data_IF_999612913997
#
_entry.id   IF_999612913997
#
_cell.length_a   1.000
_cell.length_b   1.000
_cell.length_c   1.000
_cell.angle_alpha   90.00
_cell.angle_beta   90.00
_cell.angle_gamma   90.00
#
_symmetry.space_group_name_H-M   'P 1'
#
loop_
_entity.id
_entity.type
_entity.pdbx_description
1 polymer ?
#
# COMPACT_ATOMS: atom_id res chain seq x y z
N UNK A 1 -6.18 -36.04 -1.39
CA UNK A 1 -5.14 -35.44 -0.99
C UNK A 1 -4.89 -34.69 -0.43
N UNK A 2 -3.31 -34.92 0.26
CA UNK A 2 -3.08 -34.18 2.12
C UNK A 2 -2.40 -32.54 1.21
N UNK A 3 -1.54 -32.50 0.38
CA UNK A 3 -0.89 -31.31 -0.09
C UNK A 3 -1.48 -30.63 -0.57
N UNK A 4 -2.73 -31.08 -1.40
CA UNK A 4 -3.78 -30.06 -1.80
C UNK A 4 -4.86 -29.17 -0.80
N UNK A 5 -5.11 -30.00 0.03
CA UNK A 5 -5.30 -29.58 1.19
C UNK A 5 -4.59 -28.52 2.04
N UNK A 6 -3.44 -29.24 2.30
CA UNK A 6 -2.16 -27.82 2.89
C UNK A 6 -2.29 -26.38 1.84
N UNK A 7 -2.01 -26.63 0.97
CA UNK A 7 -2.18 -25.19 -0.01
C UNK A 7 -3.75 -24.82 0.37
N UNK A 8 -4.70 -25.65 -0.41
CA UNK A 8 -6.33 -24.38 0.22
C UNK A 8 -6.44 -23.76 1.55
N UNK A 9 -5.58 -24.45 2.69
CA UNK A 9 -5.73 -24.01 3.89
C UNK A 9 -4.85 -22.89 3.94
N UNK A 10 -3.84 -23.16 3.06
CA UNK A 10 -2.78 -21.99 3.55
C UNK A 10 -3.29 -20.74 2.77
N UNK A 11 -3.65 -20.90 1.52
CA UNK A 11 -4.38 -19.71 0.85
C UNK A 11 -5.86 -19.16 1.41
N UNK A 12 -6.60 -19.96 1.88
CA UNK A 12 -7.56 -19.86 2.35
C UNK A 12 -7.30 -18.72 3.73
N UNK A 13 -5.96 -18.96 4.64
CA UNK A 13 -5.74 -18.11 6.11
C UNK A 13 -5.03 -17.13 5.19
N UNK A 14 -4.31 -16.78 4.13
CA UNK A 14 -4.18 -16.04 3.52
C UNK A 14 -5.03 -14.51 3.77
N UNK A 15 -5.89 -15.44 2.84
CA UNK A 15 -7.37 -14.70 2.24
C UNK A 15 -8.07 -13.90 3.57
N UNK A 16 -8.39 -14.34 4.31
CA UNK A 16 -8.87 -14.60 5.23
C UNK A 16 -8.52 -13.80 6.08
N UNK A 17 -6.95 -13.65 6.42
CA UNK A 17 -6.09 -12.23 7.06
C UNK A 17 -5.89 -10.99 6.21
N UNK A 18 -5.68 -11.32 4.98
CA UNK A 18 -5.94 -10.14 4.00
C UNK A 18 -7.36 -9.11 4.23
N UNK A 19 -8.49 -9.78 4.19
CA UNK A 19 -10.07 -9.49 4.31
C UNK A 19 -10.03 -8.71 5.64
N UNK A 20 -9.75 -9.78 6.52
CA UNK A 20 -9.96 -9.01 8.23
C UNK A 20 -8.98 -8.06 8.70
N UNK A 21 -7.63 -7.86 8.03
CA UNK A 21 -6.89 -6.52 8.24
C UNK A 21 -7.73 -5.41 7.53
N UNK A 22 -7.84 -5.82 6.02
CA UNK A 22 -8.64 -4.32 5.38
C UNK A 22 -9.82 -3.90 5.54
N UNK A 23 -10.74 -5.13 6.23
CA UNK A 23 -12.08 -4.94 7.08
C UNK A 23 -11.68 -4.05 8.26
N UNK A 24 -11.25 -4.51 9.37
CA UNK A 24 -10.72 -3.61 10.22
C UNK A 24 -10.18 -2.13 10.02
N UNK A 25 -9.12 -2.27 9.33
CA UNK A 25 -9.02 -0.57 8.65
C UNK A 25 -9.94 0.06 8.27
N UNK A 26 -10.80 -0.26 7.80
CA UNK A 26 -11.69 0.73 7.25
C UNK A 26 -13.01 0.60 8.28
N UNK A 27 -13.26 -0.37 8.86
CA UNK A 27 -14.23 -0.27 10.07
C UNK A 27 -13.57 1.07 11.26
N UNK A 28 -12.50 0.56 11.70
CA UNK A 28 -11.64 1.65 12.29
C UNK A 28 -11.66 3.32 11.79
N UNK A 29 -11.73 3.50 10.03
CA UNK A 29 -11.71 4.88 9.71
C UNK A 29 -13.39 5.34 9.51
N UNK A 30 -14.15 4.39 9.69
CA UNK A 30 -15.48 4.63 9.25
C UNK A 30 -16.45 5.95 10.13
N UNK A 31 -15.38 6.37 10.93
CA UNK A 31 -15.52 7.82 11.88
C UNK A 31 -14.78 8.70 11.39
N UNK A 32 -13.78 8.27 10.91
CA UNK A 32 -12.87 9.56 10.34
C UNK A 32 -13.35 10.55 9.24
N UNK A 33 -13.36 11.78 8.86
CA UNK A 33 -13.67 12.55 7.79
C UNK A 33 -12.98 12.69 6.76
N UNK A 34 -13.64 13.01 5.50
CA UNK A 34 -12.65 12.57 3.99
C UNK A 34 -13.44 11.29 3.34
N UNK A 35 -13.33 11.96 2.31
CA UNK A 35 -13.87 10.12 1.79
C UNK A 35 -12.97 9.41 1.27
N UNK A 36 -11.97 10.17 0.38
CA UNK A 36 -10.54 9.68 -0.36
C UNK A 36 -9.04 9.86 0.51
N UNK A 37 -9.19 11.05 1.51
CA UNK A 37 -7.96 11.02 2.10
C UNK A 37 -8.56 10.52 3.91
N UNK A 38 -8.01 9.85 4.62
CA UNK A 38 -8.05 10.07 6.37
C UNK A 38 -6.59 10.69 6.34
N UNK A 39 -6.99 11.77 7.47
CA UNK A 39 -5.34 12.11 8.27
C UNK A 39 -5.73 11.75 9.54
N UNK A 40 -4.93 11.17 10.18
CA UNK A 40 -4.81 10.43 11.71
C UNK A 40 -3.85 11.85 12.24
N UNK A 41 -4.48 11.87 13.52
CA UNK A 41 -3.71 12.59 14.92
C UNK A 41 -2.63 11.49 15.20
N UNK A 42 -1.48 11.24 14.59
CA UNK A 42 -0.51 10.24 15.19
C UNK A 42 1.16 10.68 14.75
N UNK A 43 1.65 10.80 16.28
CA UNK A 43 3.10 11.01 16.02
C UNK A 43 3.96 10.53 14.86
N UNK A 44 3.33 9.30 15.02
CA UNK A 44 4.35 8.34 13.91
C UNK A 44 3.89 8.33 12.46
N UNK A 45 5.09 9.06 11.71
CA UNK A 45 5.15 9.23 10.23
C UNK A 45 4.29 8.16 9.19
N UNK A 46 3.38 7.56 8.90
CA UNK A 46 2.92 6.74 7.36
C UNK A 46 2.14 7.29 6.67
N UNK A 47 2.11 6.97 5.87
CA UNK A 47 1.02 6.72 4.56
C UNK A 47 0.63 5.36 4.28
N UNK A 48 -0.39 5.26 3.89
CA UNK A 48 -1.04 3.80 2.60
C UNK A 48 -2.20 3.79 2.09
N UNK A 49 -2.55 3.32 0.80
CA UNK A 49 -3.65 3.26 0.13
C UNK A 49 -4.05 1.68 0.63
N UNK A 50 -5.04 2.52 1.90
CA UNK A 50 -6.31 1.17 1.80
C UNK A 50 -7.16 0.86 0.64
N UNK A 51 -7.21 0.09 0.52
CA UNK A 51 -7.75 -0.51 -0.57
C UNK A 51 -9.61 -0.96 -0.31
N UNK A 52 -10.55 -0.50 -1.42
CA UNK A 52 -11.73 -0.85 -1.11
C UNK A 52 -12.83 -0.38 -2.54
N UNK A 53 -14.13 -0.03 -2.24
CA UNK A 53 -15.05 -0.29 -3.63
C UNK A 53 -14.34 1.83 -4.20
N UNK A 54 -14.15 2.38 -3.09
CA UNK A 54 -13.94 3.59 -3.65
C UNK A 54 -12.20 4.03 -3.26
N UNK A 55 -11.64 3.04 -2.35
CA UNK A 55 -9.93 3.27 -1.97
C UNK A 55 -10.14 4.44 -1.21
N UNK A 56 -8.71 4.51 -0.01
CA UNK A 56 -8.97 5.45 0.84
C UNK A 56 -7.79 5.89 1.04
N UNK A 57 -6.74 7.07 1.18
CA UNK A 57 -5.14 6.84 1.09
C UNK A 57 -5.54 7.42 2.94
N UNK A 58 -4.62 6.63 3.46
CA UNK A 58 -4.80 7.21 5.06
C UNK A 58 -3.19 7.63 5.24
N UNK A 59 -3.02 8.96 6.20
CA UNK A 59 -1.64 9.71 6.31
C UNK A 59 -2.11 9.65 7.49
N UNK A 60 -0.89 10.09 8.46
CA UNK A 60 -0.44 10.76 9.50
C UNK A 60 -0.33 12.27 9.71
N UNK A 61 -0.36 13.32 10.79
CA UNK A 61 -0.45 14.49 10.78
C UNK A 61 1.31 14.18 10.67
N UNK A 62 1.75 13.80 11.41
CA UNK A 62 3.44 13.58 11.55
C UNK A 62 3.69 13.27 10.16
N UNK A 63 3.51 12.30 9.53
CA UNK A 63 3.93 12.47 8.01
C UNK A 63 3.72 13.91 7.43
N UNK A 64 3.18 14.62 7.18
CA UNK A 64 2.28 14.87 6.35
C UNK A 64 3.33 16.63 6.73
N UNK A 65 3.72 16.75 8.22
CA UNK A 65 4.56 18.26 8.79
C UNK A 65 5.75 17.43 8.15
N UNK A 66 6.49 16.46 7.94
CA UNK A 66 7.43 16.59 7.99
C UNK A 66 7.63 16.95 6.24
N UNK A 67 6.57 16.87 5.04
CA UNK A 67 7.14 16.63 3.76
C UNK A 67 6.68 18.68 3.41
N UNK A 68 7.11 18.95 2.24
CA UNK A 68 6.97 20.06 1.79
C UNK A 68 5.65 19.84 0.93
N UNK A 69 5.00 21.33 0.68
CA UNK A 69 3.42 20.99 -0.17
C UNK A 69 3.83 20.34 -1.42
N UNK A 70 4.91 20.39 -1.95
CA UNK A 70 5.22 19.66 -3.35
C UNK A 70 5.37 18.01 -3.04
N UNK A 71 5.90 17.85 -1.74
CA UNK A 71 6.81 16.50 -1.61
C UNK A 71 5.00 16.07 -1.27
N UNK A 72 3.92 16.39 -0.52
CA UNK A 72 2.95 16.04 -0.21
C UNK A 72 2.35 15.93 -1.44
N UNK A 73 2.17 16.56 -2.46
CA UNK A 73 1.67 16.05 -3.63
C UNK A 73 1.73 15.08 -4.29
N UNK A 74 3.27 14.72 -4.51
CA UNK A 74 3.80 13.42 -5.01
C UNK A 74 3.59 12.16 -3.86
N UNK A 75 3.42 12.05 -2.69
CA UNK A 75 2.86 11.21 -1.79
C UNK A 75 1.45 10.60 -2.22
N UNK A 76 0.59 12.08 -2.03
CA UNK A 76 -0.53 11.37 -2.46
C UNK A 76 -1.08 11.11 -4.30
N UNK A 77 -0.05 11.48 -4.53
CA UNK A 77 -0.01 10.84 -6.56
C UNK A 77 0.17 9.48 -6.76
N UNK A 78 1.51 8.99 -5.21
CA UNK A 78 1.77 7.80 -5.53
C UNK A 78 1.17 7.10 -4.88
N UNK A 79 0.37 7.24 -3.83
CA UNK A 79 -0.55 6.28 -2.98
C UNK A 79 -2.30 6.63 -3.73
N UNK A 80 -2.51 7.40 -4.53
CA UNK A 80 -3.45 7.15 -5.58
C UNK A 80 -3.02 5.80 -6.64
N UNK A 81 -1.74 6.13 -6.91
CA UNK A 81 -1.44 5.24 -7.91
C UNK A 81 -2.04 3.73 -7.35
N UNK A 82 -1.35 3.14 -6.32
CA UNK A 82 -1.57 2.12 -5.93
C UNK A 82 -3.04 1.95 -5.96
N UNK A 83 -3.85 2.70 -5.58
CA UNK A 83 -5.53 2.48 -5.41
C UNK A 83 -6.04 2.20 -6.64
N UNK A 84 -5.76 3.32 -8.17
CA UNK A 84 -6.10 3.41 -9.15
C UNK A 84 -5.59 1.52 -9.89
N UNK A 85 -4.39 1.56 -9.92
CA UNK A 85 -3.68 0.33 -10.76
C UNK A 85 -3.81 -1.14 -9.98
N UNK A 86 -4.56 -0.82 -8.28
CA UNK A 86 -5.40 -1.93 -7.39
C UNK A 86 -3.97 -2.94 -7.37
N UNK A 87 -2.87 -2.10 -6.86
CA UNK A 87 -1.73 -2.70 -6.76
C UNK A 87 -1.73 -3.94 -5.78
N UNK A 88 -2.40 -3.79 -4.53
CA UNK A 88 -3.10 -4.74 -3.73
C UNK A 88 -3.56 -6.49 -3.86
N UNK A 89 -4.20 -5.99 -5.39
CA UNK A 89 -4.60 -7.34 -5.49
C UNK A 89 -3.71 -8.12 -6.55
N UNK A 90 -2.57 -7.16 -7.22
CA UNK A 90 -0.99 -8.16 -7.94
C UNK A 90 -0.44 -8.66 -6.81
N UNK A 91 -0.21 -8.30 -5.78
CA UNK A 91 0.38 -8.27 -4.56
C UNK A 91 -0.13 -9.76 -3.91
N UNK A 92 -1.50 -9.66 -3.71
CA UNK A 92 -2.53 -10.49 -2.89
C UNK A 92 -2.34 -11.74 -3.95
N UNK A 93 -2.48 -11.68 -5.42
CA UNK A 93 -2.36 -12.80 -6.41
C UNK A 93 -0.57 -13.41 -6.41
N UNK A 94 0.26 -12.59 -6.12
CA UNK A 94 2.06 -13.34 -6.23
C UNK A 94 1.63 -13.99 -4.78
N UNK A 95 1.35 -13.68 -3.48
CA UNK A 95 1.35 -14.36 -2.18
C UNK A 95 0.66 -15.66 -2.41
N UNK A 96 -0.71 -15.54 -2.79
CA UNK A 96 -1.51 -17.05 -3.07
C UNK A 96 -0.61 -17.80 -4.52
N UNK A 97 -0.17 -17.57 -5.16
CA UNK A 97 0.76 -18.45 -5.95
C UNK A 97 1.80 -18.37 -5.32
N UNK A 98 2.86 -17.85 -4.64
CA UNK A 98 3.60 -18.54 -3.70
C UNK A 98 2.97 -19.50 -2.64
N UNK A 99 2.31 -19.61 -1.92
CA UNK A 99 1.04 -20.18 -1.27
C UNK A 99 1.14 -21.74 -1.94
N UNK A 100 0.76 -21.95 -3.15
CA UNK A 100 0.23 -22.94 -3.84
C UNK A 100 1.98 -23.54 -4.65
N UNK A 101 2.62 -22.68 -4.47
CA UNK A 101 3.77 -23.01 -5.55
C UNK A 101 5.21 -22.25 -4.89
N UNK A 102 6.36 -22.80 -3.62
CA UNK A 102 7.33 -21.85 -3.49
C UNK A 102 8.37 -21.58 -4.24
N UNK A 103 8.49 -22.33 -5.15
CA UNK A 103 9.23 -21.58 -6.26
C UNK A 103 8.81 -20.30 -6.97
N UNK A 104 7.66 -19.68 -6.58
CA UNK A 104 6.99 -18.51 -7.11
C UNK A 104 7.05 -17.42 -6.06
N UNK A 105 7.85 -17.91 -4.77
CA UNK A 105 8.24 -16.69 -3.61
C UNK A 105 9.11 -15.89 -4.27
N UNK A 106 9.82 -15.89 -5.32
CA UNK A 106 10.53 -14.45 -6.24
C UNK A 106 9.81 -13.71 -6.42
N UNK A 107 8.84 -13.97 -7.05
CA UNK A 107 7.64 -13.27 -7.85
C UNK A 107 7.17 -12.10 -7.08
N UNK A 108 6.74 -12.58 -5.28
CA UNK A 108 6.44 -11.71 -4.28
C UNK A 108 7.20 -10.32 -4.47
N UNK A 109 8.76 -10.60 -4.56
CA UNK A 109 9.30 -9.37 -4.43
C UNK A 109 9.46 -8.87 -5.67
N UNK A 110 9.31 -9.60 -6.89
CA UNK A 110 9.54 -8.43 -8.53
C UNK A 110 8.21 -7.70 -8.55
N UNK A 111 6.59 -8.26 -8.00
CA UNK A 111 5.56 -7.70 -8.47
C UNK A 111 5.51 -6.66 -7.48
N UNK A 112 6.08 -6.70 -6.16
CA UNK A 112 6.13 -5.57 -5.12
C UNK A 112 7.30 -4.40 -5.61
N UNK A 113 8.28 -4.62 -6.45
CA UNK A 113 9.62 -3.80 -6.48
C UNK A 113 8.63 -3.21 -7.85
N UNK A 114 8.08 -3.69 -9.12
CA UNK A 114 7.22 -3.13 -9.99
C UNK A 114 6.27 -2.62 -10.16
N UNK A 115 5.61 -2.48 -8.99
CA UNK A 115 4.03 -1.97 -8.16
C UNK A 115 4.39 -0.52 -7.87
N UNK A 116 5.82 -0.42 -6.84
CA UNK A 116 6.54 0.48 -6.36
C UNK A 116 6.96 1.61 -7.54
N UNK A 117 7.55 0.86 -8.50
CA UNK A 117 8.20 1.30 -9.88
C UNK A 117 6.88 2.44 -10.74
N UNK A 118 6.24 1.65 -10.65
CA UNK A 118 4.88 2.00 -11.21
C UNK A 118 4.00 3.14 -10.60
N UNK A 119 3.97 2.72 -9.50
CA UNK A 119 3.54 4.02 -8.95
C UNK A 119 4.24 5.33 -8.73
N UNK A 120 5.74 4.83 -8.66
CA UNK A 120 6.51 5.98 -9.00
C UNK A 120 6.69 6.93 -9.89
N UNK A 121 6.28 6.15 -11.10
CA UNK A 121 6.12 6.96 -12.57
C UNK A 121 4.72 7.67 -12.42
N UNK A 122 3.75 6.93 -12.09
CA UNK A 122 2.57 7.79 -12.39
C UNK A 122 2.31 9.04 -11.83
N UNK A 123 3.16 9.21 -9.94
CA UNK A 123 3.02 10.37 -9.80
C UNK A 123 3.93 11.26 -10.00
N UNK A 124 5.28 10.63 -10.90
CA UNK A 124 6.29 11.93 -11.44
C UNK A 124 5.11 12.28 -12.81
N UNK A 125 4.70 11.24 -13.34
CA UNK A 125 3.29 12.09 -14.61
C UNK A 125 2.27 13.16 -14.01
N UNK A 126 1.87 13.11 -12.84
CA UNK A 126 0.56 13.72 -12.10
C UNK A 126 1.84 14.88 -11.68
N UNK A 127 2.68 14.72 -11.12
CA UNK A 127 3.42 15.68 -10.70
C UNK A 127 4.01 16.75 -11.75
N UNK A 128 4.41 15.97 -12.67
CA UNK A 128 5.54 17.04 -13.33
C UNK A 128 7.06 16.87 -13.34
N UNK A 129 7.45 16.25 -12.14
CA UNK A 129 9.10 16.03 -11.74
C UNK A 129 9.28 14.92 -10.70
N UNK A 130 10.07 14.45 -11.10
CA UNK A 130 10.37 12.70 -10.72
C UNK A 130 11.57 12.70 -9.48
N UNK A 131 12.09 14.39 -9.58
CA UNK A 131 12.86 14.68 -8.22
C UNK A 131 11.93 14.79 -7.34
N UNK A 132 11.32 15.36 -6.93
CA UNK A 132 10.18 16.31 -6.27
C UNK A 132 9.52 14.20 -6.00
N UNK A 133 8.96 13.53 -7.07
CA UNK A 133 8.82 12.46 -6.20
C UNK A 133 9.91 11.28 -5.52
N UNK A 134 11.08 11.05 -6.04
CA UNK A 134 12.05 10.37 -5.68
C UNK A 134 12.25 11.17 -3.92
N UNK A 135 12.56 12.30 -3.78
CA UNK A 135 12.43 12.71 -2.79
C UNK A 135 11.38 12.46 -1.33
N UNK A 136 9.86 12.89 -2.03
CA UNK A 136 8.75 12.75 -1.62
C UNK A 136 8.73 11.41 -0.63
N UNK A 137 8.74 10.35 -1.63
CA UNK A 137 9.14 8.94 -1.25
C UNK A 137 10.48 8.55 0.03
N UNK A 138 11.39 8.79 -0.74
CA UNK A 138 12.85 8.47 0.30
C UNK A 138 12.36 9.21 1.51
N UNK A 139 11.63 10.49 1.75
CA UNK A 139 11.80 11.02 2.92
C UNK A 139 10.59 9.88 3.69
N UNK A 140 9.54 9.60 3.13
CA UNK A 140 8.65 8.75 3.54
C UNK A 140 8.81 7.51 4.13
N UNK A 141 9.96 6.88 3.09
CA UNK A 141 10.30 5.62 3.52
C UNK A 141 11.34 5.53 4.75
N UNK A 142 12.29 7.19 4.63
CA UNK A 142 12.97 7.18 6.29
C UNK A 142 12.94 7.33 7.36
N UNK A 143 11.15 8.38 7.25
CA UNK A 143 10.39 8.94 8.62
C UNK A 143 9.88 6.95 8.77
N UNK A 144 8.89 6.55 8.19
CA UNK A 144 8.11 5.15 8.17
C UNK A 144 8.67 4.54 9.45
N UNK A 145 8.24 3.93 10.39
CA UNK A 145 8.47 2.91 10.85
C UNK A 145 8.73 1.35 9.99
N UNK A 146 9.68 1.22 10.25
CA UNK A 146 9.97 -0.38 9.75
C UNK A 146 9.14 -1.19 10.04
N UNK A 147 7.81 -2.08 9.82
CA UNK A 147 7.52 -3.21 10.32
C UNK A 147 8.32 -4.10 10.63
N UNK A 148 7.77 -4.68 12.10
CA UNK A 148 8.79 -5.33 13.14
C UNK A 148 9.48 -6.83 11.98
#
# INVERSE_FOLDING_TARGET
IPTLAVVTVACGRTLWRHRRVTRGARRALAGVPGRTVAVLPDGTPYAYALPGRRGRIVVSTALLAALAPAERRALFAHERAHLTARHHRHLLAARLAARANPFLRPLCTAVGYTAERWADEEAARAVGDRRTVARAIGKAALLSPRPP
#
